data_IF_062923016703
#
_entry.id   IF_062923016703
#
_cell.length_a   1.000
_cell.length_b   1.000
_cell.length_c   1.000
_cell.angle_alpha   90.00
_cell.angle_beta   90.00
_cell.angle_gamma   90.00
#
_symmetry.space_group_name_H-M   'P 1'
#
loop_
_entity.id
_entity.type
_entity.pdbx_description
1 polymer ?
#
# COMPACT_ATOMS: atom_id res chain seq x y z
N UNK A 1 13.21 26.98 10.72
CA UNK A 1 12.49 26.24 9.58
C UNK A 1 11.46 25.62 10.01
N UNK A 2 10.52 25.12 9.13
CA UNK A 2 9.18 24.73 9.27
C UNK A 2 10.01 23.38 9.02
N UNK A 3 9.33 22.31 9.50
CA UNK A 3 9.60 20.33 9.55
C UNK A 3 8.43 19.85 8.28
N UNK A 4 9.37 19.41 7.14
CA UNK A 4 8.88 19.04 6.36
C UNK A 4 9.16 17.31 6.79
N UNK A 5 7.95 16.53 6.72
CA UNK A 5 8.04 15.45 6.89
C UNK A 5 8.04 14.45 5.60
N UNK A 6 8.47 13.10 5.37
CA UNK A 6 7.94 12.31 3.88
C UNK A 6 6.73 12.67 3.60
N UNK A 7 5.51 12.64 5.06
CA UNK A 7 4.46 12.85 4.18
C UNK A 7 3.37 13.61 5.31
N UNK A 8 2.22 13.88 4.80
CA UNK A 8 1.27 14.87 5.44
C UNK A 8 -0.05 14.38 5.22
N UNK A 9 -0.85 13.99 5.80
CA UNK A 9 -2.04 13.72 5.67
C UNK A 9 -2.93 14.76 5.16
N UNK A 10 -3.64 14.35 3.91
CA UNK A 10 -5.03 15.13 3.52
C UNK A 10 -5.88 15.14 4.56
N UNK A 11 -6.55 16.68 4.87
CA UNK A 11 -7.82 16.50 5.80
C UNK A 11 -8.48 17.48 5.00
N UNK A 12 -10.32 16.88 5.36
CA UNK A 12 -11.21 17.92 5.01
C UNK A 12 -11.49 19.34 5.56
N UNK A 13 -12.28 20.26 5.24
CA UNK A 13 -12.32 21.34 6.50
C UNK A 13 -12.92 20.70 7.67
N UNK A 14 -12.30 21.04 8.88
CA UNK A 14 -13.04 21.03 10.10
C UNK A 14 -14.69 20.58 10.07
N UNK A 15 -15.23 22.03 9.68
CA UNK A 15 -17.09 22.36 8.85
C UNK A 15 -17.02 21.29 8.46
N UNK A 16 -16.90 20.30 7.32
CA UNK A 16 -17.03 19.46 6.71
C UNK A 16 -17.12 17.95 7.49
N UNK A 17 -16.48 17.90 7.74
CA UNK A 17 -16.41 16.78 8.76
C UNK A 17 -17.10 16.70 9.98
N UNK A 18 -17.15 17.99 10.75
CA UNK A 18 -17.98 18.33 11.80
C UNK A 18 -19.49 18.26 11.23
N UNK A 19 -20.19 18.43 10.22
CA UNK A 19 -21.07 18.14 9.65
C UNK A 19 -21.55 16.99 9.02
N UNK A 20 -20.43 15.80 8.89
CA UNK A 20 -20.49 14.38 8.63
C UNK A 20 -20.66 13.78 9.68
N UNK A 21 -20.66 14.21 10.87
CA UNK A 21 -20.96 13.20 11.98
C UNK A 21 -21.67 13.89 13.18
N UNK A 22 -22.08 14.58 12.56
CA UNK A 22 -23.14 15.43 13.33
C UNK A 22 -24.80 14.58 13.62
N UNK A 23 -25.33 13.30 12.42
CA UNK A 23 -26.08 12.90 12.95
C UNK A 23 -26.05 11.59 13.80
N UNK A 24 -24.25 11.20 13.88
CA UNK A 24 -24.25 9.79 15.20
C UNK A 24 -24.62 10.73 16.69
N UNK A 25 -24.44 11.80 16.95
CA UNK A 25 -25.11 12.48 18.22
C UNK A 25 -26.81 12.21 18.72
N UNK A 26 -27.57 12.34 16.85
CA UNK A 26 -28.97 11.60 17.39
C UNK A 26 -29.00 9.97 17.59
N UNK A 27 -28.16 9.60 16.76
CA UNK A 27 -28.42 7.98 16.43
C UNK A 27 -27.99 7.21 17.49
N UNK A 28 -27.06 7.97 18.37
CA UNK A 28 -26.03 7.08 18.71
C UNK A 28 -25.42 6.16 18.57
N UNK A 29 -25.09 5.42 17.12
CA UNK A 29 -24.49 4.30 16.94
C UNK A 29 -23.17 4.39 16.00
N UNK A 30 -22.30 4.07 16.71
CA UNK A 30 -20.99 4.57 16.58
C UNK A 30 -20.14 3.49 15.72
N UNK A 31 -20.93 2.14 15.96
CA UNK A 31 -19.72 1.44 15.04
C UNK A 31 -21.06 0.10 14.83
N UNK A 32 -20.09 -1.00 14.62
CA UNK A 32 -20.83 -2.26 13.68
C UNK A 32 -21.34 -2.14 12.65
N UNK A 33 -20.99 -1.44 11.57
CA UNK A 33 -21.58 -1.18 10.05
C UNK A 33 -22.46 -0.31 10.45
N UNK A 34 -22.58 0.65 10.54
CA UNK A 34 -23.76 1.70 10.62
C UNK A 34 -24.45 2.02 9.46
N UNK A 35 -24.78 3.61 9.34
CA UNK A 35 -25.06 4.46 8.26
C UNK A 35 -23.69 4.93 7.44
N UNK A 36 -22.93 5.12 7.88
CA UNK A 36 -21.54 6.21 7.13
C UNK A 36 -20.57 5.14 6.48
N UNK A 37 -20.48 3.60 7.56
CA UNK A 37 -19.82 2.48 7.50
C UNK A 37 -20.24 1.93 5.62
N UNK A 38 -21.79 1.86 5.70
CA UNK A 38 -22.62 1.36 4.71
C UNK A 38 -22.59 2.17 3.35
N UNK A 39 -22.46 3.69 3.62
CA UNK A 39 -22.56 4.59 2.51
C UNK A 39 -21.37 4.87 2.33
N UNK A 40 -20.21 4.42 2.91
CA UNK A 40 -18.72 4.81 2.32
C UNK A 40 -18.50 3.35 1.78
N UNK A 41 -18.89 1.73 1.98
CA UNK A 41 -19.10 1.21 1.50
C UNK A 41 -19.49 1.12 -0.41
N UNK A 42 -20.95 1.67 -0.14
CA UNK A 42 -21.30 1.77 -1.35
C UNK A 42 -20.69 2.95 -2.34
N UNK A 43 -20.15 3.63 -1.46
CA UNK A 43 -19.39 4.98 -2.32
C UNK A 43 -18.04 4.50 -3.51
N UNK A 44 -17.50 3.58 -2.54
CA UNK A 44 -15.98 3.22 -2.51
C UNK A 44 -15.55 1.87 -3.62
N UNK A 45 -17.22 1.22 -3.75
CA UNK A 45 -17.31 0.31 -4.75
C UNK A 45 -17.76 0.99 -6.52
N UNK A 46 -18.38 2.44 -6.37
CA UNK A 46 -18.40 3.21 -7.18
C UNK A 46 -17.04 3.45 -7.79
N UNK A 47 -16.51 3.88 -6.93
CA UNK A 47 -15.15 4.93 -7.03
C UNK A 47 -14.15 4.02 -7.52
N UNK A 48 -14.10 2.56 -6.98
CA UNK A 48 -13.06 2.12 -7.45
C UNK A 48 -13.20 1.02 -8.42
N UNK A 49 -14.54 1.08 -9.02
CA UNK A 49 -15.16 0.25 -10.19
C UNK A 49 -15.55 -1.11 -9.72
N UNK A 50 -15.35 -1.60 -8.70
CA UNK A 50 -15.49 -3.15 -8.04
C UNK A 50 -16.95 -3.42 -7.83
N UNK A 51 -17.29 -4.87 -7.75
CA UNK A 51 -17.93 -5.59 -7.04
C UNK A 51 -18.66 -5.66 -5.70
N UNK A 52 -17.28 -6.16 -5.49
CA UNK A 52 -17.78 -5.86 -3.57
C UNK A 52 -16.60 -5.55 -2.91
N UNK A 53 -16.82 -4.32 -1.98
CA UNK A 53 -16.07 -3.79 -0.77
C UNK A 53 -16.56 -4.30 0.67
N UNK A 54 -15.10 -4.74 1.06
CA UNK A 54 -15.33 -4.71 2.83
C UNK A 54 -14.32 -3.70 3.56
N UNK A 55 -15.48 -3.30 4.64
CA UNK A 55 -14.22 -2.06 5.37
C UNK A 55 -13.86 -2.61 7.01
N UNK A 56 -12.59 -2.25 6.75
CA UNK A 56 -11.98 -2.82 8.29
C UNK A 56 -11.34 -1.93 9.30
N UNK A 57 -10.98 -2.05 10.11
CA UNK A 57 -10.18 -0.73 11.16
C UNK A 57 -8.67 -0.07 10.74
N UNK A 58 -8.21 -1.16 9.93
CA UNK A 58 -6.76 -0.93 9.55
C UNK A 58 -6.58 -1.81 7.88
N UNK A 59 -5.88 -1.74 7.31
CA UNK A 59 -5.38 -2.60 6.10
C UNK A 59 -4.76 -3.52 6.52
N UNK A 60 -4.12 -3.70 8.13
CA UNK A 60 -3.32 -4.91 8.01
C UNK A 60 -4.38 -5.94 8.68
N UNK A 61 -5.47 -5.36 9.15
CA UNK A 61 -6.26 -6.55 9.98
C UNK A 61 -7.12 -6.91 8.02
N UNK A 62 -7.57 -6.12 7.77
CA UNK A 62 -8.24 -6.30 6.15
C UNK A 62 -7.04 -7.39 5.76
N UNK A 63 -6.01 -7.21 5.73
CA UNK A 63 -5.16 -8.01 4.75
C UNK A 63 -5.02 -9.86 5.20
N UNK A 64 -4.95 -9.55 7.12
CA UNK A 64 -4.70 -10.73 7.70
C UNK A 64 -6.20 -11.42 7.45
N UNK A 65 -7.37 -10.51 7.96
CA UNK A 65 -8.60 -11.48 7.46
C UNK A 65 -9.20 -11.93 6.16
N UNK A 66 -8.45 -11.68 5.19
CA UNK A 66 -8.93 -11.81 3.44
C UNK A 66 -7.58 -13.30 3.40
N UNK A 67 -6.60 -13.51 3.99
CA UNK A 67 -6.24 -14.52 4.43
C UNK A 67 -6.76 -15.63 4.72
N UNK A 68 -6.89 -15.49 5.69
CA UNK A 68 -8.06 -16.50 6.63
C UNK A 68 -8.94 -16.90 6.11
N UNK A 69 -9.89 -15.54 5.67
CA UNK A 69 -11.53 -16.29 4.41
C UNK A 69 -10.94 -17.10 3.44
N UNK A 70 -9.92 -17.37 2.62
CA UNK A 70 -9.94 -17.72 1.60
C UNK A 70 -8.49 -19.35 1.75
N UNK A 71 -8.87 -19.74 3.22
CA UNK A 71 -8.47 -20.99 3.64
C UNK A 71 -7.26 -20.87 2.93
N UNK A 72 -6.48 -20.66 3.07
CA UNK A 72 -5.25 -20.60 2.32
C UNK A 72 -3.80 -21.30 2.90
N UNK A 73 -3.45 -22.42 2.80
CA UNK A 73 -2.35 -23.44 3.21
C UNK A 73 -1.52 -23.70 2.97
N UNK A 74 -0.10 -23.82 3.47
CA UNK A 74 1.21 -23.73 3.17
C UNK A 74 2.09 -22.45 3.37
N UNK A 75 2.15 -22.66 1.92
CA UNK A 75 3.35 -21.23 1.56
C UNK A 75 2.84 -20.49 0.80
N UNK A 76 2.90 -19.03 0.64
CA UNK A 76 2.60 -18.06 0.28
C UNK A 76 3.77 -17.52 -0.41
N UNK A 77 3.87 -16.66 -1.84
CA UNK A 77 4.53 -16.60 -2.38
C UNK A 77 4.44 -14.62 -2.20
N UNK A 78 5.12 -13.84 -2.07
CA UNK A 78 5.54 -12.66 -1.78
C UNK A 78 7.18 -12.21 -1.68
N UNK A 79 6.77 -10.53 -1.97
CA UNK A 79 8.34 -9.78 -1.85
C UNK A 79 8.75 -9.26 -0.98
N UNK A 80 10.19 -8.98 -0.88
CA UNK A 80 10.62 -8.94 0.85
C UNK A 80 10.67 -7.32 0.78
N UNK A 81 10.40 -6.47 -0.15
CA UNK A 81 10.29 -5.39 -0.55
C UNK A 81 9.00 -4.53 -0.41
N UNK A 82 8.61 -4.60 1.16
CA UNK A 82 7.51 -4.00 1.12
C UNK A 82 7.74 -3.49 2.96
N UNK A 83 6.56 -2.74 2.86
CA UNK A 83 6.32 -2.68 4.40
C UNK A 83 5.79 -4.13 5.23
N UNK A 84 6.19 -4.44 6.58
CA UNK A 84 6.16 -5.36 7.62
C UNK A 84 4.41 -6.09 7.34
N UNK A 85 3.66 -5.61 7.39
CA UNK A 85 2.17 -5.62 7.45
C UNK A 85 2.25 -7.03 6.16
N UNK A 86 2.91 -7.38 4.99
CA UNK A 86 2.45 -8.05 4.03
C UNK A 86 2.52 -9.35 4.78
N UNK A 87 4.41 -9.45 5.33
CA UNK A 87 4.68 -10.41 5.40
C UNK A 87 4.00 -10.86 7.28
N UNK A 88 3.88 -10.46 7.20
CA UNK A 88 3.17 -10.44 9.54
C UNK A 88 1.61 -10.80 8.82
N UNK A 89 0.94 -10.57 8.38
CA UNK A 89 -0.20 -11.48 8.22
C UNK A 89 -0.25 -12.35 7.27
N UNK A 90 0.45 -12.82 6.80
CA UNK A 90 0.98 -14.46 6.07
C UNK A 90 1.46 -15.34 7.26
N UNK A 91 2.67 -14.90 8.23
CA UNK A 91 3.00 -15.55 9.43
C UNK A 91 2.29 -15.97 10.06
N UNK A 92 1.24 -14.63 11.01
CA UNK A 92 0.18 -14.97 11.47
C UNK A 92 -1.31 -15.62 11.34
N UNK A 93 -1.29 -16.03 10.32
CA UNK A 93 -1.91 -17.07 9.61
C UNK A 93 -1.58 -18.48 9.74
N UNK A 94 -0.42 -18.48 10.25
CA UNK A 94 0.58 -19.73 9.90
C UNK A 94 1.21 -20.37 8.68
N UNK A 95 1.39 -19.39 7.78
CA UNK A 95 1.89 -20.01 6.95
C UNK A 95 3.64 -19.28 6.55
N UNK A 96 3.67 -19.87 5.56
CA UNK A 96 4.95 -19.91 5.09
C UNK A 96 5.30 -19.14 4.51
N UNK A 97 6.02 -17.62 4.50
CA UNK A 97 6.06 -17.28 3.34
C UNK A 97 7.49 -17.28 2.19
N UNK A 98 7.20 -17.04 1.18
CA UNK A 98 8.33 -17.62 0.33
C UNK A 98 8.77 -16.67 -0.21
N UNK A 99 10.00 -15.98 -0.36
CA UNK A 99 10.34 -14.64 -0.84
C UNK A 99 10.92 -14.55 -2.11
N UNK A 100 10.17 -14.10 -3.50
CA UNK A 100 10.22 -13.55 -4.98
C UNK A 100 11.55 -12.23 -4.87
N UNK A 101 11.92 -12.23 -5.78
CA UNK A 101 12.57 -10.99 -5.70
C UNK A 101 12.02 -9.97 -6.65
N UNK A 102 12.13 -8.40 -6.71
CA UNK A 102 11.65 -7.61 -7.53
C UNK A 102 12.30 -7.42 -8.89
N UNK A 103 11.64 -6.91 -9.64
CA UNK A 103 11.72 -6.66 -11.16
C UNK A 103 12.68 -4.98 -10.99
N UNK A 104 14.14 -4.53 -11.68
CA UNK A 104 14.17 -3.55 -11.48
C UNK A 104 14.15 -2.45 -11.49
N UNK A 105 13.45 -2.54 -12.66
CA UNK A 105 12.21 -1.24 -13.37
C UNK A 105 11.55 -0.54 -12.62
N UNK A 106 10.51 -1.34 -11.66
CA UNK A 106 9.68 -1.33 -11.33
C UNK A 106 9.63 -1.25 -9.74
N UNK A 107 10.14 -2.00 -9.19
CA UNK A 107 10.35 -3.17 -8.03
C UNK A 107 8.97 -3.75 -7.50
N UNK A 108 8.53 -4.39 -8.30
CA UNK A 108 7.22 -5.15 -8.15
C UNK A 108 7.85 -6.74 -8.35
N UNK A 109 7.09 -7.43 -7.77
CA UNK A 109 7.43 -9.18 -7.86
C UNK A 109 7.81 -9.20 -9.39
N UNK A 110 8.96 -9.97 -9.28
CA UNK A 110 9.67 -10.14 -10.50
C UNK A 110 8.94 -11.52 -11.12
N UNK A 111 8.02 -11.84 -12.16
CA UNK A 111 7.23 -12.21 -12.60
C UNK A 111 7.84 -13.83 -13.04
N UNK A 112 9.21 -13.17 -13.63
CA UNK A 112 9.97 -14.32 -14.79
C UNK A 112 10.09 -15.41 -13.47
N UNK A 113 10.08 -15.21 -12.21
CA UNK A 113 11.11 -16.15 -11.50
C UNK A 113 10.07 -16.63 -10.60
N UNK A 114 8.47 -16.21 -10.63
CA UNK A 114 7.39 -16.86 -9.77
C UNK A 114 6.76 -18.14 -10.15
N UNK A 115 7.20 -18.52 -11.33
CA UNK A 115 7.04 -20.09 -11.73
C UNK A 115 8.23 -21.11 -10.90
N UNK A 116 9.47 -20.56 -10.57
CA UNK A 116 10.92 -21.43 -10.01
C UNK A 116 10.61 -21.10 -8.77
N UNK A 117 9.13 -20.78 -8.13
CA UNK A 117 8.90 -20.65 -6.29
C UNK A 117 7.99 -21.48 -6.32
N UNK A 118 6.70 -21.83 -7.09
CA UNK A 118 5.63 -22.66 -6.60
C UNK A 118 6.11 -24.81 -6.25
N UNK A 119 5.59 -24.51 -5.28
CA UNK A 119 5.77 -25.74 -4.99
C UNK A 119 4.15 -26.49 -4.92
N UNK A 120 3.98 -28.12 -4.26
CA UNK A 120 3.13 -28.69 -3.89
C UNK A 120 2.42 -27.89 -3.16
N UNK A 121 2.94 -27.42 -2.11
CA UNK A 121 3.06 -26.52 -0.74
C UNK A 121 2.10 -25.19 -1.06
N UNK A 122 2.47 -24.45 -2.29
CA UNK A 122 2.17 -23.15 -2.69
C UNK A 122 0.61 -23.26 -2.92
N UNK A 123 -0.08 -22.13 -2.00
CA UNK A 123 -1.60 -21.83 -2.00
C UNK A 123 -1.78 -20.41 -2.41
N UNK A 124 -0.68 -19.69 -2.85
CA UNK A 124 -1.39 -18.18 -2.99
C UNK A 124 -0.36 -17.43 -3.25
N UNK A 125 -0.48 -16.08 -3.90
CA UNK A 125 0.59 -15.34 -4.49
C UNK A 125 -0.16 -13.68 -3.74
N UNK A 126 0.87 -12.98 -2.74
CA UNK A 126 0.70 -11.88 -2.35
C UNK A 126 1.78 -10.66 -3.28
N UNK A 127 1.19 -10.27 -3.94
CA UNK A 127 2.33 -9.34 -4.90
C UNK A 127 2.00 -8.33 -4.20
N UNK A 128 3.30 -7.18 -4.24
CA UNK A 128 2.63 -5.66 -3.52
C UNK A 128 3.07 -4.67 -4.95
N UNK A 129 1.43 -4.04 -5.07
CA UNK A 129 1.41 -2.78 -5.92
C UNK A 129 2.82 -1.74 -5.41
N UNK A 130 4.18 -1.54 -4.46
CA UNK A 130 4.71 -0.78 -4.52
C UNK A 130 5.10 0.38 -4.39
N UNK A 131 5.10 1.47 -4.17
CA UNK A 131 4.95 2.84 -4.60
C UNK A 131 3.91 3.55 -5.16
N UNK A 132 2.72 2.84 -5.92
CA UNK A 132 2.10 2.72 -6.35
C UNK A 132 1.74 2.52 -8.07
N UNK A 133 3.36 1.62 -8.21
CA UNK A 133 3.68 0.94 -9.43
C UNK A 133 2.79 -0.60 -9.19
N UNK A 134 1.88 -0.63 -10.69
CA UNK A 134 1.01 -1.57 -10.91
C UNK A 134 2.35 -3.19 -11.12
N UNK A 135 1.81 -3.97 -10.48
CA UNK A 135 2.83 -5.70 -10.66
C UNK A 135 1.88 -6.15 -12.09
N UNK A 136 2.69 -6.50 -12.66
CA UNK A 136 2.16 -7.35 -14.11
C UNK A 136 1.50 -8.47 -14.04
N UNK A 137 0.26 -7.34 -13.41
CA UNK A 137 -1.39 -8.52 -12.89
C UNK A 137 -1.59 -9.36 -13.99
N UNK A 138 -1.39 -9.11 -15.83
CA UNK A 138 -1.70 -9.97 -16.73
C UNK A 138 -0.99 -11.74 -16.12
N UNK A 139 0.26 -11.46 -16.59
CA UNK A 139 1.24 -12.44 -16.51
C UNK A 139 1.19 -13.32 -14.70
N UNK A 140 1.04 -12.26 -13.37
CA UNK A 140 0.25 -12.97 -12.25
C UNK A 140 -0.59 -14.08 -12.19
N UNK A 141 -2.15 -13.44 -13.32
CA UNK A 141 -3.06 -14.45 -13.43
C UNK A 141 -2.64 -15.51 -14.48
N UNK A 142 -1.98 -14.90 -15.25
CA UNK A 142 -1.57 -16.52 -15.99
C UNK A 142 -1.07 -17.50 -15.33
N UNK A 143 -0.08 -17.32 -14.33
CA UNK A 143 0.33 -18.31 -13.52
C UNK A 143 -0.37 -18.68 -12.41
N UNK A 144 -1.29 -17.88 -11.99
CA UNK A 144 -2.09 -18.14 -10.95
C UNK A 144 -3.23 -19.14 -11.28
N UNK A 145 -4.13 -19.08 -12.48
CA UNK A 145 -4.72 -20.05 -13.17
C UNK A 145 -3.86 -20.76 -13.66
N UNK A 146 -2.86 -21.32 -14.50
CA UNK A 146 -1.97 -22.82 -14.33
C UNK A 146 -1.79 -23.51 -12.90
N UNK A 147 -1.52 -22.73 -12.20
CA UNK A 147 -1.07 -23.40 -10.92
C UNK A 147 -2.26 -23.78 -9.83
N UNK A 148 -3.43 -23.02 -10.06
CA UNK A 148 -4.38 -23.21 -9.40
C UNK A 148 -4.29 -22.33 -7.97
N UNK A 149 -3.49 -21.32 -8.07
CA UNK A 149 -3.38 -20.45 -6.98
C UNK A 149 -4.34 -19.06 -6.91
N UNK A 150 -4.67 -19.22 -5.48
CA UNK A 150 -4.97 -17.64 -5.54
C UNK A 150 -4.38 -16.19 -5.08
N UNK A 151 -4.51 -15.28 -5.69
CA UNK A 151 -4.09 -13.77 -5.19
C UNK A 151 -4.91 -12.90 -4.43
N UNK A 152 -4.19 -12.49 -3.66
CA UNK A 152 -4.16 -11.00 -3.04
C UNK A 152 -3.41 -10.34 -3.54
N UNK A 153 -3.87 -9.22 -3.69
CA UNK A 153 -2.74 -7.95 -4.35
C UNK A 153 -3.08 -6.75 -2.67
N UNK A 154 -1.27 -6.91 -2.10
CA UNK A 154 -1.78 -5.72 -1.44
C UNK A 154 -1.58 -4.54 -2.49
N UNK A 155 -2.65 -3.65 -2.29
CA UNK A 155 -2.83 -2.17 -3.01
C UNK A 155 -2.67 -1.43 -2.10
N UNK A 156 -1.90 -1.49 -1.07
CA UNK A 156 -1.83 -0.26 0.24
C UNK A 156 -1.39 0.97 -0.58
N UNK A 157 -0.92 1.29 -1.71
CA UNK A 157 -0.15 2.27 -2.14
C UNK A 157 -1.23 2.69 -3.28
N UNK A 158 -2.08 2.00 -3.59
CA UNK A 158 -2.79 2.10 -5.19
C UNK A 158 -4.05 3.02 -4.98
N UNK A 159 -4.90 3.28 -4.12
CA UNK A 159 -6.22 3.93 -4.04
C UNK A 159 -6.07 4.79 -4.82
N UNK A 160 -7.14 4.30 -6.46
CA UNK A 160 -7.37 5.71 -7.03
C UNK A 160 -6.34 5.34 -8.53
N UNK A 161 -5.98 4.22 -8.64
CA UNK A 161 -4.67 3.69 -9.26
C UNK A 161 -5.71 3.16 -10.60
N UNK A 162 -5.48 3.23 -12.09
CA UNK A 162 -6.10 2.59 -13.00
C UNK A 162 -5.19 2.32 -14.07
N UNK A 163 -4.81 1.00 -14.19
CA UNK A 163 -4.72 0.06 -15.17
C UNK A 163 -5.53 0.08 -16.37
N UNK A 164 -5.17 0.09 -17.75
CA UNK A 164 -5.95 -0.13 -18.91
C UNK A 164 -7.49 0.65 -18.62
N UNK A 165 -7.48 1.47 -17.91
CA UNK A 165 -8.78 1.96 -17.21
C UNK A 165 -8.93 1.84 -16.36
N UNK A 166 -9.46 0.16 -16.11
CA UNK A 166 -9.70 -0.54 -14.94
C UNK A 166 -8.97 -0.15 -13.66
N UNK A 167 -10.56 0.05 -12.64
CA UNK A 167 -9.60 0.41 -10.92
C UNK A 167 -8.90 -1.10 -10.73
N UNK A 168 -7.54 -0.91 -9.65
CA UNK A 168 -6.80 -1.85 -9.71
C UNK A 168 -6.98 -2.92 -8.98
N UNK A 169 -8.08 -2.38 -7.83
CA UNK A 169 -8.72 -3.47 -6.73
C UNK A 169 -9.95 -4.54 -7.61
N UNK A 170 -9.84 -4.82 -8.90
CA UNK A 170 -10.84 -5.44 -9.73
C UNK A 170 -9.92 -6.39 -10.80
N UNK A 171 -8.47 -6.44 -9.84
CA UNK A 171 -7.41 -7.77 -10.62
C UNK A 171 -7.26 -8.51 -8.97
N UNK A 172 -6.83 -9.70 -9.33
CA UNK A 172 -6.77 -11.01 -8.22
C UNK A 172 -8.11 -11.01 -7.89
N UNK A 173 -8.01 -12.53 -6.92
CA UNK A 173 -8.95 -12.86 -6.08
C UNK A 173 -9.56 -11.95 -5.06
N UNK A 174 -8.75 -10.42 -4.55
CA UNK A 174 -8.94 -10.03 -3.26
C UNK A 174 -7.55 -9.09 -4.17
N UNK A 175 -8.12 -7.40 -3.18
CA UNK A 175 -7.25 -6.64 -3.51
C UNK A 175 -7.18 -5.74 -1.95
N UNK A 176 -6.03 -5.53 -1.47
CA UNK A 176 -6.13 -5.12 0.02
C UNK A 176 -5.72 -3.50 0.11
N UNK A 177 -6.80 -2.50 0.38
CA UNK A 177 -6.41 -1.29 0.54
C UNK A 177 -6.38 -0.95 1.69
N UNK A 178 -5.21 0.12 2.14
CA UNK A 178 -5.01 0.78 3.80
C UNK A 178 -5.32 2.08 3.09
N UNK A 179 -6.13 2.96 4.44
CA UNK A 179 -6.76 3.98 4.67
C UNK A 179 -6.41 4.83 5.58
N UNK A 180 -5.01 4.38 6.18
CA UNK A 180 -4.09 4.75 7.01
C UNK A 180 -4.01 6.37 6.67
N UNK A 181 -3.60 7.23 7.71
CA UNK A 181 -3.44 8.55 7.95
C UNK A 181 -2.48 9.08 6.77
N UNK A 182 -1.25 8.79 6.76
CA UNK A 182 -0.08 9.03 5.83
C UNK A 182 -0.54 8.50 4.29
N UNK A 183 -1.92 7.96 3.87
CA UNK A 183 -2.05 7.65 2.56
C UNK A 183 -2.71 8.45 1.39
N UNK A 184 -2.61 8.23 0.26
CA UNK A 184 -3.04 9.50 -0.75
C UNK A 184 -4.75 9.46 -0.36
N UNK A 185 -5.23 8.44 0.09
CA UNK A 185 -6.76 8.47 0.53
C UNK A 185 -6.78 8.27 2.04
N UNK A 186 -7.57 8.42 2.72
CA UNK A 186 -7.46 7.95 4.45
C UNK A 186 -8.75 7.81 4.65
N UNK A 187 -8.82 7.33 6.09
CA UNK A 187 -9.94 7.86 7.17
C UNK A 187 -9.45 7.74 8.26
N UNK A 188 -8.40 8.49 8.62
CA UNK A 188 -7.76 8.01 9.91
C UNK A 188 -7.12 7.18 9.85
N UNK A 189 -7.73 6.18 10.46
CA UNK A 189 -6.90 4.79 10.51
C UNK A 189 -8.21 3.79 9.65
N UNK A 190 -7.89 2.65 8.72
CA UNK A 190 -9.02 1.80 7.75
C UNK A 190 -8.16 1.26 6.90
N UNK A 191 -9.10 0.75 6.38
CA UNK A 191 -8.78 -0.60 5.08
C UNK A 191 -9.65 -1.11 4.24
N UNK A 192 -9.74 -1.72 3.17
CA UNK A 192 -10.60 -2.39 2.59
C UNK A 192 -9.95 -3.85 1.96
N UNK A 193 -10.52 -4.58 1.89
CA UNK A 193 -10.65 -5.88 0.54
C UNK A 193 -12.01 -5.42 -0.25
N UNK A 194 -11.17 -5.69 -1.46
CA UNK A 194 -11.84 -5.22 -2.66
C UNK A 194 -12.18 -6.87 -3.47
N UNK A 195 -13.33 -7.16 -3.52
CA UNK A 195 -13.33 -8.78 -4.61
C UNK A 195 -14.43 -9.06 -5.07
N UNK A 196 -14.79 -10.19 -5.94
CA UNK A 196 -15.49 -10.50 -7.27
C UNK A 196 -16.83 -11.27 -6.27
N UNK A 197 -16.04 -12.25 -5.54
CA UNK A 197 -17.12 -13.57 -5.22
C UNK A 197 -17.73 -13.39 -3.55
N UNK A 198 -18.99 -13.50 -3.67
CA UNK A 198 -20.02 -12.86 -3.01
C UNK A 198 -20.18 -14.41 -1.76
N UNK A 199 -19.64 -14.86 -1.80
CA UNK A 199 -19.10 -15.84 -0.73
C UNK A 199 -17.84 -15.79 0.06
N UNK A 200 -17.39 -15.60 -0.28
CA UNK A 200 -16.09 -14.39 0.26
C UNK A 200 -16.52 -13.37 0.67
N UNK A 201 -17.20 -12.53 0.18
CA UNK A 201 -17.73 -11.18 1.02
C UNK A 201 -18.22 -11.59 2.50
N UNK A 202 -18.96 -12.36 2.24
CA UNK A 202 -19.97 -12.81 3.39
C UNK A 202 -18.47 -13.56 4.33
N UNK A 203 -17.79 -14.14 4.35
CA UNK A 203 -16.81 -14.44 5.10
C UNK A 203 -16.16 -13.48 5.56
N UNK A 204 -15.67 -12.82 4.65
CA UNK A 204 -14.96 -11.46 5.00
C UNK A 204 -16.03 -10.44 6.38
N UNK A 205 -17.41 -10.39 6.12
CA UNK A 205 -18.20 -10.05 7.01
C UNK A 205 -18.48 -10.21 8.69
N UNK A 206 -18.32 -11.86 8.22
CA UNK A 206 -18.45 -12.59 9.59
C UNK A 206 -17.07 -12.71 10.42
N UNK A 207 -15.93 -12.79 9.80
CA UNK A 207 -14.66 -13.00 10.44
C UNK A 207 -14.01 -11.33 10.72
N UNK A 208 -14.57 -10.67 10.63
CA UNK A 208 -14.34 -8.81 10.93
C UNK A 208 -15.16 -8.56 12.31
N UNK A 209 -15.88 -9.65 12.38
CA UNK A 209 -17.05 -9.60 13.85
C UNK A 209 -17.18 -10.50 14.55
N UNK A 210 -15.72 -11.31 15.04
CA UNK A 210 -15.97 -12.52 15.86
C UNK A 210 -16.41 -13.37 14.99
N UNK A 211 -16.32 -13.72 13.91
CA UNK A 211 -17.58 -15.01 13.23
C UNK A 211 -18.68 -15.45 13.95
N UNK A 212 -19.51 -14.06 14.28
CA UNK A 212 -20.62 -13.99 14.85
C UNK A 212 -21.64 -13.56 13.32
N UNK A 213 -22.43 -15.11 13.65
CA UNK A 213 -23.39 -15.30 12.14
C UNK A 213 -24.97 -15.10 12.93
N UNK A 214 -24.79 -14.71 13.85
CA UNK A 214 -26.42 -14.59 14.37
C UNK A 214 -26.14 -14.60 16.30
N UNK A 215 -27.84 -14.35 16.82
CA UNK A 215 -27.34 -13.94 17.82
C UNK A 215 -27.13 -15.00 18.79
N UNK A 216 -26.79 -16.05 18.69
CA UNK A 216 -26.73 -17.26 19.52
C UNK A 216 -25.92 -18.58 18.74
N UNK A 217 -25.00 -17.86 17.35
CA UNK A 217 -24.73 -18.25 16.45
C UNK A 217 -23.40 -18.22 15.96
N UNK A 218 -21.93 -18.62 16.53
CA UNK A 218 -20.66 -18.38 16.28
C UNK A 218 -19.89 -19.44 15.64
N UNK A 219 -19.39 -19.46 14.26
CA UNK A 219 -19.17 -20.32 13.54
C UNK A 219 -17.85 -20.58 12.95
N UNK A 220 -16.99 -19.66 13.49
CA UNK A 220 -15.87 -19.12 13.16
C UNK A 220 -14.70 -18.29 14.01
N UNK A 221 -13.67 -18.43 13.79
CA UNK A 221 -12.85 -17.48 14.89
C UNK A 221 -12.39 -16.31 13.75
N UNK A 222 -12.93 -14.74 14.74
CA UNK A 222 -12.88 -13.59 13.58
C UNK A 222 -12.10 -13.09 14.55
N UNK A 223 -12.23 -11.53 14.25
CA UNK A 223 -11.22 -10.52 15.08
C UNK A 223 -12.35 -9.34 15.16
N UNK A 224 -12.46 -8.53 16.30
CA UNK A 224 -12.47 -7.18 15.92
C UNK A 224 -12.27 -6.40 14.81
N UNK A 225 -12.95 -6.34 13.84
CA UNK A 225 -11.74 -5.71 12.98
C UNK A 225 -12.51 -4.81 12.12
N UNK A 226 -13.91 -4.47 12.50
CA UNK A 226 -14.76 -3.22 12.04
C UNK A 226 -14.56 -1.81 12.02
N UNK A 227 -14.58 -1.26 10.95
CA UNK A 227 -14.33 0.11 10.60
C UNK A 227 -15.47 1.26 11.92
N UNK A 228 -15.38 2.05 11.98
CA UNK A 228 -16.22 2.74 12.95
C UNK A 228 -16.73 3.70 12.36
N UNK A 229 -17.86 4.16 12.87
CA UNK A 229 -18.62 5.37 11.88
C UNK A 229 -18.09 6.62 12.09
N UNK A 230 -16.92 7.02 12.60
CA UNK A 230 -16.09 8.52 12.63
C UNK A 230 -15.09 8.31 11.76
N UNK A 231 -14.58 7.18 11.60
CA UNK A 231 -13.48 6.57 10.65
C UNK A 231 -13.89 6.24 8.76
N UNK A 232 -15.27 6.06 9.01
CA UNK A 232 -16.10 5.92 8.16
C UNK A 232 -16.72 7.16 7.91
N UNK A 233 -17.17 8.32 8.24
CA UNK A 233 -17.11 9.65 7.73
C UNK A 233 -16.04 10.47 7.63
N UNK A 234 -14.91 10.40 8.00
CA UNK A 234 -13.95 10.91 7.61
C UNK A 234 -13.48 9.74 6.31
N UNK A 235 -13.46 9.56 5.72
CA UNK A 235 -13.72 8.69 4.45
C UNK A 235 -14.24 9.09 3.96
N UNK A 236 -15.57 9.39 4.05
CA UNK A 236 -16.57 9.87 2.70
C UNK A 236 -16.29 11.45 2.55
N UNK A 237 -15.84 11.89 3.44
CA UNK A 237 -15.33 13.46 3.25
C UNK A 237 -14.13 13.44 2.54
N UNK A 238 -12.95 12.60 2.99
CA UNK A 238 -11.98 12.61 1.86
C UNK A 238 -12.02 11.99 0.46
N UNK A 239 -12.94 11.48 0.23
CA UNK A 239 -13.27 10.85 -1.22
C UNK A 239 -13.91 11.89 -1.60
N UNK A 240 -14.84 12.37 -1.14
CA UNK A 240 -14.79 13.82 -2.32
C UNK A 240 -13.85 14.74 -2.94
N UNK A 241 -12.94 14.75 -2.25
CA UNK A 241 -11.25 15.55 -2.63
C UNK A 241 -9.78 14.88 -3.01
N UNK A 242 -10.81 13.34 -3.02
CA UNK A 242 -8.83 12.60 -3.29
C UNK A 242 -8.80 12.61 -4.79
N UNK A 243 -9.51 13.19 -5.87
CA UNK A 243 -8.93 13.13 -7.27
C UNK A 243 -8.33 14.89 -7.31
N UNK A 244 -8.86 15.84 -6.18
CA UNK A 244 -8.04 17.01 -6.31
C UNK A 244 -6.65 16.44 -5.54
N UNK A 245 -6.80 16.07 -4.68
CA UNK A 245 -5.24 15.17 -3.88
C UNK A 245 -4.40 14.93 -4.86
N UNK A 246 -4.93 14.18 -5.34
CA UNK A 246 -3.93 12.98 -6.50
C UNK A 246 -3.65 14.16 -7.71
N UNK A 247 -4.46 15.25 -8.48
CA UNK A 247 -3.91 16.22 -9.10
C UNK A 247 -2.43 17.37 -8.67
N UNK A 248 -2.89 18.03 -7.00
CA UNK A 248 -1.92 18.36 -5.96
C UNK A 248 -0.49 17.62 -6.18
N UNK A 249 -0.68 16.30 -5.88
CA UNK A 249 0.59 15.22 -6.10
C UNK A 249 1.41 15.30 -6.82
N UNK A 250 0.38 14.99 -8.54
CA UNK A 250 1.27 15.11 -9.93
C UNK A 250 2.34 16.22 -9.85
N UNK A 251 1.44 17.56 -9.76
CA UNK A 251 2.42 18.58 -10.00
C UNK A 251 3.89 18.64 -9.20
N UNK A 252 3.72 18.08 -7.54
CA UNK A 252 4.97 17.72 -6.32
C UNK A 252 5.81 16.82 -7.42
N UNK A 253 4.85 15.57 -7.78
CA UNK A 253 5.52 14.56 -8.79
C UNK A 253 6.69 15.32 -10.02
N UNK A 254 6.01 15.61 -10.50
CA UNK A 254 6.37 16.77 -12.02
C UNK A 254 7.34 17.30 -11.46
N UNK A 255 7.16 18.28 -10.70
CA UNK A 255 9.02 18.96 -10.46
C UNK A 255 9.64 18.20 -9.77
N UNK A 256 9.80 17.13 -9.02
CA UNK A 256 10.58 16.43 -8.69
C UNK A 256 11.35 15.92 -10.49
N UNK A 257 10.69 15.39 -10.80
CA UNK A 257 10.88 14.73 -12.48
C UNK A 257 11.79 15.89 -13.16
N UNK A 258 11.53 16.88 -12.87
CA UNK A 258 12.02 18.07 -13.69
C UNK A 258 13.75 18.10 -13.44
N UNK A 259 13.18 18.18 -11.86
CA UNK A 259 15.10 18.68 -11.13
C UNK A 259 16.12 17.41 -10.70
N UNK A 260 15.54 16.40 -10.76
CA UNK A 260 16.17 15.09 -10.81
C UNK A 260 16.62 14.16 -11.91
N UNK A 261 15.62 14.33 -12.79
CA UNK A 261 15.91 13.73 -14.05
C UNK A 261 17.32 14.06 -14.58
N UNK A 262 17.88 13.08 -15.17
CA UNK A 262 19.04 13.05 -15.90
C UNK A 262 20.58 13.52 -14.93
N UNK A 263 20.36 13.57 -13.70
CA UNK A 263 21.23 13.63 -12.42
C UNK A 263 22.53 12.01 -12.54
N UNK A 264 23.63 12.48 -13.29
CA UNK A 264 24.30 11.22 -12.68
C UNK A 264 24.37 10.25 -11.22
N UNK A 265 24.26 9.08 -11.46
CA UNK A 265 23.89 8.59 -10.38
C UNK A 265 22.69 8.82 -9.26
N UNK A 266 21.94 9.34 -9.80
CA UNK A 266 20.22 9.50 -9.68
C UNK A 266 19.20 8.34 -10.49
N UNK A 267 18.82 6.75 -9.99
CA UNK A 267 17.71 6.36 -10.71
C UNK A 267 16.63 6.84 -10.26
N UNK A 268 15.91 7.40 -11.17
CA UNK A 268 14.23 7.44 -10.76
C UNK A 268 13.37 6.58 -11.62
N UNK A 269 12.21 5.68 -10.82
CA UNK A 269 10.98 5.19 -11.51
C UNK A 269 10.25 5.97 -13.03
N UNK A 270 10.40 5.16 -13.89
CA UNK A 270 9.85 5.52 -14.97
C UNK A 270 8.02 5.50 -15.01
N UNK A 271 7.28 6.41 -15.65
CA UNK A 271 6.09 5.90 -15.40
C UNK A 271 5.91 4.72 -16.31
N UNK A 272 4.95 3.84 -15.92
CA UNK A 272 4.41 2.61 -16.47
C UNK A 272 3.36 3.35 -17.27
N UNK A 273 3.64 2.26 -18.73
CA UNK A 273 2.76 2.26 -19.77
C UNK A 273 1.35 1.65 -19.05
N UNK A 274 0.01 2.70 -19.68
CA UNK A 274 -1.45 1.96 -19.66
C UNK A 274 -1.95 2.32 -18.07
N UNK A 275 -1.12 2.78 -17.26
CA UNK A 275 -0.90 3.22 -15.52
C UNK A 275 -1.57 4.54 -15.73
N UNK A 276 -2.79 4.56 -15.03
CA UNK A 276 -2.85 6.44 -14.55
C UNK A 276 -2.65 6.18 -12.64
N UNK A 277 -1.66 6.92 -12.28
CA UNK A 277 -0.98 6.99 -11.20
C UNK A 277 -1.60 7.88 -10.00
N UNK A 278 -1.02 7.65 -8.83
CA UNK A 278 -1.96 8.41 -7.89
C UNK A 278 -1.00 9.49 -7.36
N UNK A 279 0.69 9.44 -7.55
CA UNK A 279 1.18 9.51 -7.31
C UNK A 279 1.47 9.39 -5.57
N UNK A 280 1.66 8.14 -5.01
CA UNK A 280 1.71 8.13 -3.97
C UNK A 280 2.92 8.34 -2.81
N UNK A 281 3.82 7.93 -3.64
CA UNK A 281 5.99 8.26 -3.33
C UNK A 281 6.37 8.50 -4.24
N UNK A 282 7.54 9.32 -3.93
CA UNK A 282 8.12 9.57 -4.96
C UNK A 282 10.11 8.88 -4.37
N UNK A 283 10.32 7.52 -4.57
CA UNK A 283 11.80 7.00 -4.23
C UNK A 283 12.54 6.83 -5.23
N UNK A 284 13.81 7.53 -4.68
CA UNK A 284 15.06 7.65 -5.38
C UNK A 284 15.64 6.78 -5.17
N UNK A 285 16.46 6.51 -5.91
CA UNK A 285 17.53 5.45 -5.81
C UNK A 285 19.32 6.06 -5.87
N UNK A 286 20.37 5.70 -5.13
CA UNK A 286 21.72 6.46 -5.33
C UNK A 286 22.60 5.28 -5.48
N UNK A 287 23.30 5.62 -6.69
CA UNK A 287 24.41 5.13 -7.33
C UNK A 287 25.64 5.36 -6.67
N UNK A 288 26.08 5.36 -5.44
CA UNK A 288 27.09 6.00 -4.68
C UNK A 288 28.78 6.33 -5.43
N UNK A 289 28.64 5.28 -6.52
CA UNK A 289 29.80 5.56 -7.03
C UNK A 289 29.85 6.37 -8.49
N UNK A 290 28.60 6.99 -8.92
CA UNK A 290 28.28 7.91 -10.24
C UNK A 290 27.69 8.71 -9.27
N UNK A 291 27.08 9.05 -8.49
CA UNK A 291 26.93 10.15 -7.64
C UNK A 291 27.69 10.90 -6.59
N UNK A 292 28.71 9.65 -5.93
CA UNK A 292 29.80 10.21 -5.17
C UNK A 292 29.23 10.61 -3.78
N UNK A 293 27.84 10.22 -3.06
CA UNK A 293 27.33 9.95 -1.79
C UNK A 293 26.14 8.75 -2.03
N UNK A 294 26.48 7.92 -0.58
CA UNK A 294 25.48 7.00 -0.55
C UNK A 294 24.23 7.54 -0.23
N UNK A 295 23.55 6.62 -0.26
CA UNK A 295 22.02 7.00 0.28
C UNK A 295 21.64 7.90 1.89
N UNK A 296 22.66 7.26 2.66
CA UNK A 296 22.66 7.73 3.80
C UNK A 296 22.89 8.97 4.75
N UNK A 297 24.14 9.46 3.66
CA UNK A 297 25.06 11.14 3.78
C UNK A 297 23.60 11.90 2.75
N UNK A 298 22.98 11.59 2.08
CA UNK A 298 21.83 12.32 1.66
C UNK A 298 20.61 12.49 2.23
N UNK A 299 20.42 11.38 3.34
CA UNK A 299 19.44 11.24 4.03
C UNK A 299 19.99 12.18 5.26
N UNK A 300 20.76 12.05 5.82
CA UNK A 300 21.87 12.93 7.47
C UNK A 300 21.53 14.58 6.91
N UNK A 301 21.75 14.78 5.42
CA UNK A 301 21.89 16.03 4.75
C UNK A 301 20.88 16.57 4.81
N UNK A 302 19.52 15.83 4.32
CA UNK A 302 18.29 16.97 4.37
C UNK A 302 17.89 17.05 5.70
N UNK A 303 18.04 15.93 6.44
CA UNK A 303 17.55 15.68 8.28
C UNK A 303 18.06 16.95 8.76
N UNK A 304 19.71 17.28 8.85
CA UNK A 304 20.12 18.60 9.38
C UNK A 304 19.32 19.75 8.67
N UNK A 305 18.76 20.02 7.84
CA UNK A 305 18.06 20.83 7.47
C UNK A 305 16.27 20.70 8.06
N UNK A 306 15.99 19.59 8.86
CA UNK A 306 14.72 19.78 8.79
C UNK A 306 13.91 19.29 7.87
N UNK A 307 14.28 18.07 6.69
CA UNK A 307 13.61 17.51 5.98
C UNK A 307 13.66 15.96 6.50
N UNK A 308 12.55 15.32 6.50
CA UNK A 308 12.33 14.01 6.77
C UNK A 308 12.05 12.77 5.71
N UNK A 309 13.25 12.64 5.13
CA UNK A 309 13.04 11.13 3.42
C UNK A 309 12.58 10.11 4.52
N UNK A 310 12.25 9.14 4.43
CA UNK A 310 12.43 7.46 4.47
C UNK A 310 12.84 6.37 4.04
N UNK A 311 13.78 5.59 4.20
CA UNK A 311 14.13 3.87 3.87
C UNK A 311 13.40 3.07 3.50
N UNK A 312 12.37 3.72 2.76
CA UNK A 312 11.26 2.70 2.20
C UNK A 312 11.52 1.79 1.21
N UNK A 313 12.25 0.64 1.03
CA UNK A 313 11.58 -0.65 2.19
C UNK A 313 13.19 -0.77 3.07
N UNK A 314 13.44 -0.58 3.71
CA UNK A 314 14.84 -1.23 4.49
C UNK A 314 14.37 -1.23 5.74
N UNK A 315 14.82 -1.93 6.66
CA UNK A 315 15.38 -2.89 6.22
C UNK A 315 14.43 -4.16 5.23
N UNK A 316 14.60 -5.07 4.92
CA UNK A 316 14.12 -5.90 4.05
C UNK A 316 13.25 -6.33 5.41
N UNK A 317 11.75 -7.37 4.50
CA UNK A 317 11.31 -8.01 5.56
C UNK A 317 11.71 -9.45 5.72
N UNK A 318 12.36 -10.48 4.93
CA UNK A 318 13.00 -10.99 5.31
C UNK A 318 14.15 -11.22 6.14
N UNK A 319 14.69 -10.03 6.81
CA UNK A 319 15.71 -9.38 7.28
C UNK A 319 15.43 -9.23 9.17
N UNK A 320 13.76 -9.26 9.19
CA UNK A 320 13.56 -9.07 10.63
C UNK A 320 14.02 -9.58 11.48
N UNK A 321 14.76 -9.11 12.47
CA UNK A 321 15.09 -10.19 13.71
C UNK A 321 14.46 -11.17 14.35
N UNK A 322 12.57 -10.84 14.30
CA UNK A 322 11.55 -11.89 14.50
C UNK A 322 11.65 -12.99 13.79
N UNK A 323 12.64 -12.81 12.83
CA UNK A 323 12.34 -14.66 11.76
C UNK A 323 13.81 -15.25 12.13
N UNK A 324 14.96 -14.76 12.82
CA UNK A 324 16.16 -14.99 13.75
C UNK A 324 16.82 -15.74 12.63
N UNK A 325 17.23 -15.03 11.30
CA UNK A 325 17.97 -15.43 9.97
C UNK A 325 17.16 -16.51 9.54
N UNK A 326 15.72 -16.83 9.68
CA UNK A 326 14.91 -18.35 8.86
C UNK A 326 15.08 -18.26 7.19
N UNK A 327 15.45 -16.45 6.45
CA UNK A 327 15.19 -16.44 5.13
C UNK A 327 16.80 -15.61 4.90
N UNK A 328 17.49 -16.21 3.78
CA UNK A 328 18.27 -16.26 3.29
C UNK A 328 18.24 -15.07 2.22
N UNK A 329 18.70 -13.86 2.20
CA UNK A 329 18.64 -12.19 2.24
C UNK A 329 19.21 -12.18 0.73
N UNK A 330 20.67 -13.31 0.61
CA UNK A 330 20.61 -13.35 -0.83
C UNK A 330 19.91 -13.90 -1.99
N UNK A 331 18.85 -14.64 -2.06
CA UNK A 331 18.03 -15.13 -2.48
C UNK A 331 16.98 -14.59 -3.13
N UNK A 332 17.16 -12.56 -3.06
CA UNK A 332 16.24 -11.58 -3.12
C UNK A 332 17.57 -10.26 -3.32
N UNK A 333 18.72 -11.00 -4.58
CA UNK A 333 19.72 -9.86 -4.63
C UNK A 333 18.88 -8.06 -4.92
N UNK A 334 18.02 -7.91 -5.98
CA UNK A 334 17.67 -6.98 -6.71
C UNK A 334 17.24 -6.30 -5.73
N UNK A 335 16.11 -6.64 -4.65
CA UNK A 335 15.86 -6.04 -3.65
C UNK A 335 16.82 -5.46 -2.34
N UNK A 336 17.79 -6.65 -2.08
CA UNK A 336 18.64 -6.36 -1.41
C UNK A 336 19.40 -4.53 -2.07
N UNK A 337 19.91 -5.26 -3.40
CA UNK A 337 20.45 -4.06 -4.06
C UNK A 337 19.51 -2.49 -3.79
N UNK A 338 18.86 -2.36 -4.06
CA UNK A 338 17.78 -1.50 -4.06
C UNK A 338 17.01 -0.95 -2.69
N UNK A 339 17.24 -1.24 -1.65
CA UNK A 339 16.39 -1.32 -0.11
C UNK A 339 18.00 -0.66 0.60
N UNK A 340 18.98 -0.99 0.33
CA UNK A 340 20.45 -0.27 0.94
C UNK A 340 20.80 1.24 0.04
N UNK A 341 19.95 1.44 -1.14
CA UNK A 341 20.05 2.48 -2.15
C UNK A 341 18.99 3.35 -1.77
N UNK A 342 17.40 3.06 -1.94
CA UNK A 342 16.43 3.78 -2.42
C UNK A 342 16.41 5.02 -1.29
N UNK A 343 15.76 6.14 -1.23
CA UNK A 343 15.42 7.35 -0.34
C UNK A 343 13.61 7.65 -0.76
N UNK A 344 13.14 7.31 -0.39
CA UNK A 344 11.33 8.01 -0.34
C UNK A 344 11.49 9.58 -0.12
N UNK A 345 11.07 10.59 -0.89
CA UNK A 345 11.46 11.47 -0.82
C UNK A 345 10.08 12.56 0.08
N UNK A 346 9.73 13.11 0.64
CA UNK A 346 8.63 13.58 1.06
C UNK A 346 7.77 13.80 -0.30
N UNK A 347 6.59 13.65 -0.13
CA UNK A 347 5.21 13.22 -1.23
C UNK A 347 3.85 13.56 -0.07
N UNK A 348 3.22 14.60 -0.46
CA UNK A 348 1.74 14.81 0.12
C UNK A 348 1.52 16.42 -1.34
N UNK A 349 -0.04 16.30 -1.22
CA UNK A 349 -0.83 17.33 -1.81
C UNK A 349 -0.39 18.61 -1.76
N UNK A 350 -0.28 19.09 -0.40
CA UNK A 350 0.55 20.34 -0.08
C UNK A 350 1.75 20.83 0.07
N UNK A 351 2.78 19.79 -0.40
CA UNK A 351 3.92 19.84 -0.54
C UNK A 351 4.08 21.32 -1.84
N UNK A 352 4.74 22.51 -1.05
CA UNK A 352 5.16 23.48 -1.70
C UNK A 352 6.05 23.22 -2.88
N UNK A 353 6.37 23.97 -3.99
CA UNK A 353 7.52 24.43 -5.28
C UNK A 353 8.54 24.18 -5.24
N UNK A 354 8.76 25.53 -3.38
CA UNK A 354 10.10 26.22 -2.55
C UNK A 354 10.24 24.84 -1.98
N UNK A 355 9.92 24.29 -1.08
CA UNK A 355 9.96 22.86 -0.83
C UNK A 355 11.02 21.89 -1.49
N UNK A 356 9.92 21.56 -2.39
CA UNK A 356 10.73 20.76 -3.15
C UNK A 356 12.28 21.32 -4.05
N UNK A 357 11.91 22.22 -4.46
CA UNK A 357 13.30 22.88 -5.32
C UNK A 357 14.79 22.73 -3.81
N UNK A 358 14.61 22.88 -3.05
CA UNK A 358 15.26 23.41 -1.71
C UNK A 358 15.70 21.77 -1.09
N UNK A 359 14.89 20.64 -1.41
CA UNK A 359 15.17 19.64 -1.63
C UNK A 359 16.45 19.04 -2.22
N UNK A 360 15.55 19.08 -3.26
CA UNK A 360 16.59 18.93 -4.49
C UNK A 360 18.13 19.59 -4.77
N UNK A 361 17.52 20.99 -4.09
CA UNK A 361 18.93 21.87 -4.19
C UNK A 361 19.72 20.81 -3.09
N UNK A 362 19.83 21.04 -1.73
CA UNK A 362 20.53 20.02 -1.00
C UNK A 362 20.92 18.15 -1.81
N UNK A 363 19.99 17.70 -2.44
CA UNK A 363 20.32 16.64 -2.54
C UNK A 363 21.82 17.08 -3.85
N UNK A 364 21.53 18.13 -4.61
CA UNK A 364 22.78 18.12 -5.57
C UNK A 364 24.04 18.68 -4.88
N UNK A 365 23.89 19.22 -3.70
CA UNK A 365 24.96 19.46 -3.06
C UNK A 365 26.07 18.78 -2.23
N UNK A 366 25.57 16.94 -2.43
CA UNK A 366 26.05 16.02 -1.96
C UNK A 366 26.74 14.92 -3.33
N UNK A 367 26.81 15.51 -4.56
CA UNK A 367 26.92 15.05 -5.74
C UNK A 367 28.68 15.68 -5.90
N UNK A 368 29.18 14.26 -5.28
CA UNK A 368 30.87 14.76 -5.20
C UNK A 368 31.60 14.33 -7.06
#
# INVERSE_FOLDING_TARGET
>A
MEKILVTRSSMPSFEEYVDEIKELWDSHWLTNMGAKHKELEARLQDYLGVEGVSLFTNGHMALELAIQAMNLSGEVITTPFTFASTTHAIVRNGLTPVFCDIDPEDYTIDVKQLESLITDRTSAIIPVHVYGNVCNVEEIERIAKKYGLKVIYDAAHTFGVRYKGRGIGSYGDASMFSFHATKVYNSIEGGAITFHDQEFGLDLYRLKNFGIRGEEVIDSIGANAKMNEFQAAMGLCNLRHVDEEIEKRKKVFEKYMELLSGVDGIQLLKPQKDVQPNYAYFPVVFHEKEFGSSRNEVCEALKAQQIFARKYFYPLTNTFDCFNGMYDVNETPTALHISKRVLTLPMYADLKEEDVERICGIISEQKR
#
